data_IF_572244695766
#
_entry.id   IF_572244695766
#
_cell.length_a   1.000
_cell.length_b   1.000
_cell.length_c   1.000
_cell.angle_alpha   90.00
_cell.angle_beta   90.00
_cell.angle_gamma   90.00
#
_symmetry.space_group_name_H-M   'P 1'
#
loop_
_entity.id
_entity.type
_entity.pdbx_description
1 polymer ?
#
# COMPACT_ATOMS: atom_id res chain seq x y z
N UNK A 1 -8.62 31.54 -16.99
CA UNK A 1 -7.57 30.86 -17.53
C UNK A 1 -6.60 29.79 -17.37
N UNK A 2 -5.46 30.59 -17.35
CA UNK A 2 -4.16 30.16 -16.54
C UNK A 2 -4.30 29.12 -15.33
N UNK A 3 -5.14 29.80 -14.77
CA UNK A 3 -5.02 29.51 -12.99
C UNK A 3 -5.72 28.17 -13.48
N UNK A 4 -6.87 27.39 -13.67
CA UNK A 4 -7.67 26.50 -13.71
C UNK A 4 -6.50 25.53 -14.63
N UNK A 5 -5.89 25.79 -15.77
CA UNK A 5 -4.64 25.19 -16.99
C UNK A 5 -3.61 24.68 -15.48
N UNK A 6 -3.10 25.38 -15.02
CA UNK A 6 -1.73 24.59 -14.32
C UNK A 6 -2.25 24.52 -12.60
N UNK A 7 -3.66 23.89 -12.58
CA UNK A 7 -4.43 23.12 -11.89
C UNK A 7 -4.38 21.59 -12.17
N UNK A 8 -4.96 21.19 -13.39
CA UNK A 8 -5.20 20.28 -14.49
C UNK A 8 -3.37 19.33 -15.05
N UNK A 9 -2.71 20.42 -14.79
CA UNK A 9 -1.54 19.60 -15.18
C UNK A 9 -0.63 19.15 -14.16
N UNK A 10 -0.86 20.17 -12.67
CA UNK A 10 -0.72 19.35 -11.74
C UNK A 10 -1.22 17.92 -11.34
N UNK A 11 -2.70 17.89 -11.51
CA UNK A 11 -3.72 16.48 -11.41
C UNK A 11 -2.92 15.42 -12.06
N UNK A 12 -2.76 15.58 -13.76
CA UNK A 12 -2.53 14.85 -14.50
C UNK A 12 -1.44 14.37 -14.26
N UNK A 13 -0.32 14.97 -14.26
CA UNK A 13 0.94 14.30 -13.82
C UNK A 13 1.37 13.49 -12.60
N UNK A 14 0.60 13.94 -11.45
CA UNK A 14 0.46 13.13 -10.59
C UNK A 14 -0.45 11.59 -10.87
N UNK A 15 -1.40 11.55 -11.66
CA UNK A 15 -2.53 10.63 -12.02
C UNK A 15 -1.81 9.41 -12.62
N UNK A 16 -0.92 10.42 -13.98
CA UNK A 16 0.22 9.50 -14.65
C UNK A 16 1.32 8.83 -13.95
N UNK A 17 2.01 9.55 -12.89
CA UNK A 17 3.31 9.10 -12.18
C UNK A 17 2.46 8.02 -11.01
N UNK A 18 1.29 7.79 -10.74
CA UNK A 18 0.71 6.48 -9.98
C UNK A 18 0.18 5.56 -10.86
N UNK A 19 0.13 6.02 -12.33
CA UNK A 19 -0.49 5.05 -13.15
C UNK A 19 0.72 4.28 -13.47
N UNK A 20 1.51 5.00 -14.01
CA UNK A 20 3.15 4.28 -14.57
C UNK A 20 3.85 3.39 -13.43
N UNK A 21 3.41 3.70 -12.15
CA UNK A 21 3.77 2.88 -11.09
C UNK A 21 3.21 1.55 -10.81
N UNK A 22 1.45 1.75 -10.82
CA UNK A 22 0.85 0.61 -10.74
C UNK A 22 1.15 -0.45 -12.41
N UNK A 23 1.67 0.01 -13.38
CA UNK A 23 1.70 -0.73 -14.31
C UNK A 23 3.33 -1.30 -14.22
N UNK A 24 4.06 -0.66 -13.89
CA UNK A 24 5.47 -1.18 -13.28
C UNK A 24 5.25 -2.27 -12.62
N UNK A 25 5.04 -1.74 -11.37
CA UNK A 25 4.40 -3.19 -10.31
C UNK A 25 3.73 -4.23 -10.85
N UNK A 26 2.66 -4.59 -11.78
CA UNK A 26 2.47 -5.38 -12.36
C UNK A 26 3.13 -5.62 -13.28
N UNK A 27 3.94 -5.24 -14.48
CA UNK A 27 4.92 -6.16 -15.22
C UNK A 27 5.68 -6.59 -14.39
N UNK A 28 6.37 -6.19 -13.12
CA UNK A 28 7.53 -7.01 -12.54
C UNK A 28 6.81 -8.13 -11.88
N UNK A 29 5.74 -8.46 -11.66
CA UNK A 29 5.12 -9.37 -10.76
C UNK A 29 5.16 -10.56 -11.78
N UNK A 30 4.63 -10.24 -13.05
CA UNK A 30 4.99 -11.03 -14.38
C UNK A 30 6.21 -11.27 -14.82
N UNK A 31 7.39 -10.36 -14.97
CA UNK A 31 8.49 -10.79 -15.03
C UNK A 31 9.14 -11.93 -13.80
N UNK A 32 8.84 -11.55 -12.76
CA UNK A 32 9.19 -12.53 -11.37
C UNK A 32 8.71 -14.13 -11.72
N UNK A 33 7.20 -14.14 -12.03
CA UNK A 33 6.72 -15.34 -12.06
C UNK A 33 7.27 -15.99 -13.36
N UNK A 34 7.79 -15.33 -14.53
CA UNK A 34 8.53 -15.92 -15.55
C UNK A 34 10.13 -17.18 -14.73
N UNK A 35 10.28 -15.59 -14.77
CA UNK A 35 12.10 -16.11 -13.88
C UNK A 35 11.96 -17.15 -12.50
N UNK A 36 10.95 -17.22 -11.63
CA UNK A 36 10.68 -18.28 -10.86
C UNK A 36 9.75 -19.20 -11.46
N UNK A 37 9.64 -19.02 -12.30
CA UNK A 37 8.39 -20.54 -13.00
C UNK A 37 7.51 -20.81 -11.81
N UNK A 38 6.48 -20.09 -11.68
CA UNK A 38 5.95 -19.18 -10.07
C UNK A 38 4.35 -18.56 -11.05
N UNK A 39 3.97 -20.28 -11.58
CA UNK A 39 2.31 -19.37 -12.50
C UNK A 39 0.90 -19.32 -11.31
N UNK A 40 0.14 -18.41 -12.31
CA UNK A 40 -1.03 -18.11 -11.19
C UNK A 40 -2.10 -19.12 -11.35
N UNK A 41 -2.10 -19.63 -12.77
CA UNK A 41 -2.92 -20.75 -13.20
C UNK A 41 -2.12 -21.98 -14.09
N UNK A 42 -3.02 -23.01 -13.91
CA UNK A 42 -2.54 -24.60 -14.65
C UNK A 42 -2.13 -24.28 -15.92
N UNK A 43 -2.91 -23.79 -16.75
CA UNK A 43 -3.37 -22.94 -18.10
C UNK A 43 -1.94 -22.34 -18.31
N UNK A 44 -1.47 -21.53 -17.91
CA UNK A 44 -0.41 -20.94 -18.00
C UNK A 44 0.91 -21.50 -17.89
N UNK A 45 0.66 -22.20 -17.04
CA UNK A 45 2.06 -23.63 -16.97
C UNK A 45 2.18 -24.32 -18.23
N UNK A 46 1.05 -24.66 -18.58
CA UNK A 46 0.46 -26.02 -19.48
C UNK A 46 1.34 -25.34 -20.80
N UNK A 47 0.79 -23.95 -21.17
CA UNK A 47 1.27 -23.17 -22.21
C UNK A 47 2.75 -23.22 -22.56
N UNK A 48 3.06 -22.29 -21.36
CA UNK A 48 4.63 -22.33 -21.38
C UNK A 48 5.65 -23.69 -21.44
N UNK A 49 5.39 -24.62 -20.76
CA UNK A 49 5.78 -25.95 -20.92
C UNK A 49 6.06 -26.54 -22.28
N UNK A 50 4.42 -26.38 -22.92
CA UNK A 50 4.87 -26.66 -24.59
C UNK A 50 5.53 -25.85 -25.42
N UNK A 51 5.44 -24.43 -24.91
CA UNK A 51 6.23 -23.38 -25.94
C UNK A 51 8.03 -23.91 -25.83
N UNK A 52 8.15 -23.78 -24.27
CA UNK A 52 9.83 -23.94 -23.93
C UNK A 52 10.43 -24.95 -23.20
N UNK A 53 9.50 -26.02 -23.20
CA UNK A 53 9.96 -27.35 -22.16
C UNK A 53 9.61 -26.70 -20.47
N UNK A 54 9.81 -28.21 -20.06
CA UNK A 54 9.54 -28.74 -18.65
C UNK A 54 10.68 -27.36 -17.62
N UNK A 55 9.71 -26.93 -16.59
CA UNK A 55 10.95 -25.99 -15.70
C UNK A 55 11.60 -26.99 -15.15
N UNK A 56 12.55 -26.24 -14.22
CA UNK A 56 13.23 -26.68 -13.09
C UNK A 56 12.99 -27.36 -11.95
N UNK A 57 13.45 -29.18 -12.08
CA UNK A 57 12.78 -29.83 -11.50
C UNK A 57 12.72 -29.69 -9.83
N UNK A 58 11.30 -30.32 -8.79
CA UNK A 58 11.38 -29.90 -7.80
C UNK A 58 10.49 -28.99 -6.78
N UNK A 59 9.65 -28.03 -7.67
CA UNK A 59 8.86 -26.59 -7.32
C UNK A 59 7.45 -26.71 -8.52
N UNK A 60 6.18 -26.76 -7.30
CA UNK A 60 5.13 -27.01 -7.75
C UNK A 60 4.68 -26.09 -8.93
N UNK A 61 4.26 -26.50 -10.25
CA UNK A 61 4.13 -25.04 -10.79
C UNK A 61 3.07 -24.20 -10.73
N UNK A 62 2.10 -24.25 -9.68
CA UNK A 62 1.77 -22.94 -9.04
C UNK A 62 1.81 -22.94 -7.85
N UNK A 63 2.96 -21.98 -7.50
CA UNK A 63 3.34 -21.67 -6.09
C UNK A 63 3.44 -20.05 -5.73
N UNK A 64 2.73 -19.19 -4.74
CA UNK A 64 3.40 -17.91 -4.69
C UNK A 64 4.53 -17.75 -3.56
N UNK A 65 5.63 -17.37 -4.18
CA UNK A 65 6.66 -17.15 -3.30
C UNK A 65 6.32 -16.58 -2.37
N UNK A 66 6.95 -15.87 -1.32
CA UNK A 66 6.76 -15.20 -0.15
C UNK A 66 7.02 -13.59 -1.08
N UNK A 67 8.15 -13.74 -2.20
CA UNK A 67 8.01 -12.29 -2.55
C UNK A 67 7.14 -11.81 -3.32
N UNK A 68 6.42 -12.94 -4.27
CA UNK A 68 5.33 -12.58 -5.76
C UNK A 68 3.65 -12.67 -3.99
N UNK A 69 3.79 -12.84 -2.85
CA UNK A 69 2.56 -12.73 -2.56
C UNK A 69 2.87 -10.89 -1.56
N UNK A 70 4.03 -10.32 -1.70
CA UNK A 70 3.96 -9.29 -1.08
C UNK A 70 3.90 -8.53 -2.36
N UNK A 71 4.42 -8.92 -3.57
CA UNK A 71 4.27 -7.96 -4.57
C UNK A 71 2.47 -8.23 -4.76
N UNK A 72 1.97 -8.90 -4.93
CA UNK A 72 0.34 -9.44 -4.93
C UNK A 72 -0.43 -7.93 -3.79
N UNK A 73 0.24 -8.27 -3.01
CA UNK A 73 -0.37 -7.31 -1.50
C UNK A 73 0.06 -5.87 -1.84
N UNK A 74 1.31 -5.20 -2.26
CA UNK A 74 1.55 -3.85 -3.15
C UNK A 74 0.65 -3.47 -4.23
N UNK A 75 0.30 -5.06 -5.34
CA UNK A 75 -0.55 -4.39 -5.88
C UNK A 75 -1.84 -4.14 -5.68
N UNK A 76 -2.60 -5.13 -4.78
CA UNK A 76 -3.87 -4.75 -4.55
C UNK A 76 -3.88 -3.59 -3.29
N UNK A 77 -3.47 -3.21 -2.85
CA UNK A 77 -3.22 -1.90 -2.19
C UNK A 77 -3.46 -0.51 -2.90
N UNK A 78 -2.72 -0.93 -3.84
CA UNK A 78 -2.39 -0.07 -5.30
C UNK A 78 -4.10 0.38 -5.94
N UNK A 79 -4.67 -0.65 -6.17
CA UNK A 79 -5.48 -0.74 -6.67
C UNK A 79 -6.96 -0.55 -6.21
N UNK A 80 -6.40 -0.81 -4.95
CA UNK A 80 -8.04 -0.19 -3.50
C UNK A 80 -7.80 1.37 -3.37
N UNK A 81 -6.54 1.78 -3.46
CA UNK A 81 -6.53 3.25 -2.88
C UNK A 81 -6.17 4.32 -4.55
N UNK A 82 -5.23 3.68 -5.17
CA UNK A 82 -5.10 4.88 -5.91
C UNK A 82 -6.30 5.30 -7.04
N UNK A 83 -7.27 4.19 -7.60
CA UNK A 83 -8.60 4.95 -8.08
C UNK A 83 -9.29 5.67 -7.01
N UNK A 84 -9.43 5.48 -6.00
CA UNK A 84 -9.98 6.45 -4.46
C UNK A 84 -9.55 8.10 -4.53
N UNK A 85 -8.29 7.71 -4.92
CA UNK A 85 -7.76 9.03 -5.09
C UNK A 85 -7.79 9.81 -6.68
N UNK A 86 -7.89 9.07 -7.30
CA UNK A 86 -8.70 9.62 -8.75
C UNK A 86 -9.81 10.61 -8.70
N UNK A 87 -10.97 9.78 -8.42
CA UNK A 87 -11.96 10.20 -7.96
C UNK A 87 -12.11 11.36 -7.02
N UNK A 88 -11.87 11.35 -6.09
CA UNK A 88 -11.62 12.26 -4.76
C UNK A 88 -10.66 13.69 -5.33
N UNK A 89 -9.71 13.22 -6.03
CA UNK A 89 -8.79 14.57 -6.12
C UNK A 89 -9.64 14.99 -7.20
N UNK A 90 -10.38 14.82 -8.16
CA UNK A 90 -11.30 14.97 -9.34
C UNK A 90 -12.52 15.58 -9.20
N UNK A 91 -13.18 15.45 -7.96
CA UNK A 91 -13.83 16.05 -7.06
C UNK A 91 -13.58 17.57 -5.86
N UNK A 92 -12.20 17.29 -5.67
CA UNK A 92 -11.71 18.27 -4.96
C UNK A 92 -11.18 19.47 -6.06
N UNK A 93 -10.85 18.95 -7.02
CA UNK A 93 -10.47 20.07 -8.09
C UNK A 93 -11.60 20.90 -9.04
N UNK A 94 -12.89 20.20 -8.61
CA UNK A 94 -14.22 21.15 -8.83
C UNK A 94 -14.40 22.24 -7.94
N UNK A 95 -13.77 21.87 -7.00
CA UNK A 95 -14.38 23.00 -5.57
C UNK A 95 -13.02 24.20 -6.23
N UNK A 96 -12.53 24.27 -6.77
CA UNK A 96 -11.41 25.10 -7.84
C UNK A 96 -10.59 25.92 -6.56
N UNK A 97 -9.96 24.74 -6.18
CA UNK A 97 -8.58 24.79 -4.75
C UNK A 97 -7.59 25.80 -5.11
N UNK A 98 -6.82 26.52 -3.96
CA UNK A 98 -5.37 27.36 -4.46
C UNK A 98 -4.70 26.33 -5.07
N UNK A 99 -3.66 26.41 -6.34
CA UNK A 99 -3.02 25.97 -7.11
C UNK A 99 -1.62 25.09 -6.01
N UNK A 100 -1.47 26.21 -4.86
CA UNK A 100 -0.50 25.75 -3.90
C UNK A 100 -0.62 24.63 -3.35
N UNK A 101 -2.17 24.64 -2.76
CA UNK A 101 -2.47 23.56 -1.65
C UNK A 101 -2.83 22.21 -2.67
N UNK A 102 -3.19 21.95 -3.94
CA UNK A 102 -3.04 21.16 -4.79
C UNK A 102 -2.07 20.46 -5.11
N UNK A 103 -1.19 21.15 -5.24
CA UNK A 103 0.34 20.72 -5.71
C UNK A 103 0.79 20.14 -4.58
N UNK A 104 0.89 20.74 -3.19
CA UNK A 104 1.29 20.09 -2.11
C UNK A 104 0.84 18.53 -1.94
N UNK A 105 -1.03 18.69 -2.04
CA UNK A 105 -1.45 17.35 -1.95
C UNK A 105 -1.19 16.47 -2.08
N UNK A 106 -1.18 16.71 -3.99
CA UNK A 106 -0.83 15.18 -5.12
C UNK A 106 0.26 15.39 -5.07
N UNK A 107 1.92 15.70 -4.46
CA UNK A 107 3.05 15.26 -4.68
C UNK A 107 3.05 15.11 -3.02
N UNK A 108 2.38 14.73 -1.91
CA UNK A 108 2.33 14.02 -0.91
C UNK A 108 1.74 12.41 -1.04
N UNK A 109 0.68 12.60 -1.79
CA UNK A 109 0.11 11.34 -2.07
C UNK A 109 0.79 10.57 -2.79
N UNK A 110 1.36 10.81 -3.90
CA UNK A 110 2.79 10.54 -4.70
C UNK A 110 3.58 9.83 -4.12
N UNK A 111 4.18 10.48 -3.33
CA UNK A 111 5.67 10.01 -2.43
C UNK A 111 4.96 9.00 -1.43
N UNK A 112 3.79 9.34 -0.74
CA UNK A 112 3.80 8.46 -0.08
C UNK A 112 3.24 7.19 -0.24
N UNK A 113 2.76 6.91 -1.91
CA UNK A 113 2.73 5.54 -2.38
C UNK A 113 3.72 4.97 -2.97
N UNK A 114 4.76 5.91 -3.36
CA UNK A 114 6.17 5.25 -3.73
C UNK A 114 7.00 4.66 -2.61
N UNK A 115 7.11 5.89 -1.50
CA UNK A 115 7.58 5.05 -0.24
C UNK A 115 6.74 3.86 0.17
N UNK A 116 5.73 4.02 0.34
CA UNK A 116 5.14 2.57 0.77
C UNK A 116 5.41 1.37 0.35
N UNK A 117 5.36 1.58 -1.26
CA UNK A 117 5.57 0.14 -1.99
C UNK A 117 7.00 -0.21 -1.88
N UNK A 118 8.02 0.82 -2.12
CA UNK A 118 9.73 0.76 -1.35
C UNK A 118 9.68 -0.08 -0.04
N UNK A 119 8.82 0.54 0.81
CA UNK A 119 9.12 0.34 2.44
C UNK A 119 8.77 -0.99 2.46
N UNK A 120 7.22 -1.60 1.45
CA UNK A 120 7.02 -2.73 1.39
C UNK A 120 7.97 -3.74 0.97
N UNK A 121 8.16 -3.90 0.03
CA UNK A 121 9.19 -4.29 -0.13
C UNK A 121 10.63 -4.48 0.31
N UNK A 122 10.77 -3.73 0.79
CA UNK A 122 12.01 -3.46 2.11
C UNK A 122 12.14 -4.66 3.80
N UNK A 123 10.61 -4.97 3.66
CA UNK A 123 10.09 -5.25 4.33
C UNK A 123 10.15 -4.46 6.23
N UNK A 124 10.33 -3.44 5.53
CA UNK A 124 10.37 -2.43 6.92
C UNK A 124 8.90 -1.89 7.89
N UNK A 125 8.46 -2.47 8.89
CA UNK A 125 8.15 -2.16 9.41
C UNK A 125 8.37 -1.85 10.64
N UNK A 126 7.96 -0.31 11.31
CA UNK A 126 6.63 0.13 11.13
C UNK A 126 6.71 1.12 9.86
N UNK A 127 7.61 1.74 8.93
CA UNK A 127 7.78 2.90 8.21
C UNK A 127 6.93 2.61 7.34
N UNK A 128 6.34 1.58 6.85
CA UNK A 128 5.26 1.18 5.75
C UNK A 128 4.31 1.45 6.02
N UNK A 129 3.38 1.45 7.28
CA UNK A 129 1.97 1.89 7.81
C UNK A 129 2.18 3.22 7.83
N UNK A 130 3.51 4.60 8.37
CA UNK A 130 3.38 5.17 8.53
C UNK A 130 3.25 5.84 6.97
N UNK A 131 4.12 5.76 5.95
CA UNK A 131 3.69 5.78 5.12
C UNK A 131 2.16 5.51 4.12
N UNK A 132 1.75 4.36 4.85
CA UNK A 132 0.15 4.39 4.44
C UNK A 132 -0.75 5.51 4.90
N UNK A 133 -0.79 5.52 5.96
CA UNK A 133 -1.41 6.79 7.23
C UNK A 133 -1.03 8.59 6.33
N UNK A 134 0.13 8.21 6.17
CA UNK A 134 0.08 9.80 5.32
C UNK A 134 -0.68 9.86 4.04
N UNK A 135 -0.74 8.64 3.07
CA UNK A 135 -1.66 8.89 2.13
C UNK A 135 -2.85 8.77 2.32
N UNK A 136 -3.76 7.81 3.25
CA UNK A 136 -5.05 8.16 3.97
C UNK A 136 -4.86 9.53 4.66
N UNK A 137 -4.25 10.47 4.87
CA UNK A 137 -4.64 11.45 5.47
C UNK A 137 -4.71 12.42 4.55
N UNK A 138 -4.04 12.63 3.72
CA UNK A 138 -4.04 13.75 2.37
C UNK A 138 -5.32 13.20 1.51
N UNK A 139 -6.29 11.99 1.65
CA UNK A 139 -7.44 11.49 0.81
C UNK A 139 -8.04 12.05 1.92
N UNK A 140 -8.23 12.38 3.11
CA UNK A 140 -9.02 12.83 4.57
C UNK A 140 -9.62 14.77 4.20
N UNK A 141 -7.96 14.65 4.25
CA UNK A 141 -8.14 16.12 3.71
C UNK A 141 -8.49 16.97 2.43
N UNK A 142 -8.46 16.34 1.33
CA UNK A 142 -9.32 16.64 0.34
C UNK A 142 -10.74 16.05 0.38
N UNK A 143 -11.16 15.28 1.14
CA UNK A 143 -12.69 14.65 1.52
C UNK A 143 -13.48 16.32 1.66
N UNK A 144 -12.54 16.58 2.92
CA UNK A 144 -13.02 17.49 4.30
C UNK A 144 -13.09 18.89 3.28
N UNK A 145 -11.72 19.18 2.34
CA UNK A 145 -12.26 20.13 1.47
C UNK A 145 -13.81 20.37 0.53
N UNK A 146 -13.95 19.49 -0.05
CA UNK A 146 -15.18 18.96 -0.34
C UNK A 146 -16.11 19.20 0.07
N UNK A 147 -16.20 18.49 1.02
CA UNK A 147 -17.46 18.75 1.86
C UNK A 147 -17.83 19.88 2.54
N UNK A 148 -16.70 20.43 3.12
CA UNK A 148 -17.21 21.88 3.56
C UNK A 148 -17.62 22.55 2.34
N UNK A 149 -17.02 22.86 1.13
CA UNK A 149 -17.24 23.22 0.13
C UNK A 149 -18.99 23.36 -0.18
N UNK A 150 -19.81 22.19 -0.05
CA UNK A 150 -20.54 21.57 -0.48
C UNK A 150 -21.62 21.53 1.09
N UNK A 151 -21.07 21.70 2.20
CA UNK A 151 -22.04 21.83 3.40
C UNK A 151 -21.04 23.28 3.91
N UNK A 152 -21.48 24.72 4.00
CA UNK A 152 -20.74 25.86 4.34
C UNK A 152 -21.07 25.96 5.89
N UNK A 153 -22.11 25.50 6.18
CA UNK A 153 -22.69 25.68 7.99
C UNK A 153 -22.20 24.48 8.30
N UNK A 154 -21.05 23.23 8.47
CA UNK A 154 -20.79 22.47 8.79
C UNK A 154 -19.09 22.77 8.55
N UNK A 155 -18.49 23.22 7.76
CA UNK A 155 -17.37 23.97 7.14
C UNK A 155 -16.40 23.88 8.46
N UNK A 156 -17.06 24.07 9.51
CA UNK A 156 -15.47 24.83 10.24
C UNK A 156 -15.49 23.22 11.57
N UNK A 157 -16.93 22.55 11.73
CA UNK A 157 -16.99 21.28 12.64
C UNK A 157 -16.08 20.53 11.13
N UNK A 158 -16.32 20.02 10.27
CA UNK A 158 -15.54 19.18 8.99
C UNK A 158 -14.54 19.16 9.18
N UNK A 159 -13.82 20.70 8.88
CA UNK A 159 -12.28 20.95 8.80
C UNK A 159 -11.25 20.70 10.28
N UNK A 160 -11.96 20.81 11.39
CA UNK A 160 -11.80 20.51 13.07
C UNK A 160 -11.70 19.08 12.97
N UNK A 161 -12.82 18.08 12.34
CA UNK A 161 -12.84 17.00 12.60
C UNK A 161 -11.69 15.97 11.78
N UNK A 162 -11.57 16.75 10.70
CA UNK A 162 -10.43 16.32 9.59
C UNK A 162 -9.18 17.05 9.93
N UNK A 163 -8.83 18.27 10.31
CA UNK A 163 -7.34 18.51 10.85
C UNK A 163 -7.81 18.09 12.79
N UNK A 164 -8.22 17.52 13.04
CA UNK A 164 -7.99 16.99 14.49
C UNK A 164 -7.26 15.73 14.47
N UNK A 165 -7.57 14.62 13.59
CA UNK A 165 -7.20 13.51 13.44
C UNK A 165 -5.73 13.09 12.90
N UNK A 166 -5.02 14.06 12.76
CA UNK A 166 -3.19 14.17 13.10
C UNK A 166 -3.04 13.41 14.40
N UNK A 167 -3.50 14.28 15.63
CA UNK A 167 -3.53 12.79 16.66
C UNK A 167 -4.29 11.56 16.62
N UNK A 168 -5.56 11.63 16.50
CA UNK A 168 -6.42 10.38 16.76
C UNK A 168 -6.39 9.70 15.94
N UNK A 169 -6.03 9.25 14.42
CA UNK A 169 -5.18 8.34 13.64
C UNK A 169 -4.08 7.75 13.82
N UNK A 170 -3.29 8.87 14.41
CA UNK A 170 -1.84 8.47 14.71
C UNK A 170 -1.57 7.43 16.19
N UNK A 171 -2.41 8.37 16.48
CA UNK A 171 -2.74 7.33 18.13
C UNK A 171 -3.60 5.98 17.49
N UNK A 172 -4.40 5.76 16.99
CA UNK A 172 -4.83 4.48 16.98
C UNK A 172 -3.80 3.30 15.86
N UNK A 173 -3.04 4.36 15.05
CA UNK A 173 -1.66 3.92 14.04
C UNK A 173 -0.72 3.26 15.26
N UNK A 174 -0.52 4.24 16.26
CA UNK A 174 0.51 3.95 17.49
C UNK A 174 0.11 2.72 18.14
N UNK A 175 -1.36 3.16 19.16
CA UNK A 175 -1.59 1.68 20.03
C UNK A 175 -1.82 0.28 18.57
N UNK A 176 -2.26 0.50 17.32
CA UNK A 176 -2.06 -0.73 16.29
C UNK A 176 -0.75 -1.30 16.26
N UNK A 177 0.78 -0.21 16.25
CA UNK A 177 1.78 -0.74 16.28
C UNK A 177 2.80 -1.34 17.71
N UNK A 178 1.89 -1.11 19.04
CA UNK A 178 2.53 -1.24 20.05
C UNK A 178 1.88 -2.48 20.60
N UNK A 179 0.76 -2.93 20.11
CA UNK A 179 -0.35 -4.10 19.85
C UNK A 179 1.07 -5.26 19.19
N UNK A 180 0.94 -4.69 17.77
CA UNK A 180 1.78 -5.40 17.17
C UNK A 180 3.19 -6.07 17.12
N UNK A 181 4.02 -5.02 17.92
CA UNK A 181 4.85 -4.97 18.73
C UNK A 181 5.01 -6.30 19.97
N UNK A 182 3.82 -6.47 20.82
CA UNK A 182 3.47 -6.81 21.76
C UNK A 182 3.30 -8.35 21.45
N UNK A 183 2.77 -8.49 20.54
CA UNK A 183 1.75 -9.88 19.59
C UNK A 183 3.63 -10.06 19.71
N UNK A 184 4.64 -9.61 18.85
CA UNK A 184 5.96 -10.42 18.08
C UNK A 184 6.76 -10.29 19.63
N UNK A 185 6.64 -10.01 20.28
CA UNK A 185 7.22 -10.18 21.67
C UNK A 185 6.89 -11.54 21.93
N UNK A 186 5.40 -11.60 22.22
CA UNK A 186 5.09 -12.90 23.01
C UNK A 186 5.24 -13.84 22.03
N UNK A 187 5.23 -14.34 20.56
CA UNK A 187 5.26 -15.32 19.68
C UNK A 187 6.95 -15.75 20.08
N UNK A 188 7.95 -14.65 20.28
CA UNK A 188 9.39 -14.48 20.18
C UNK A 188 9.48 -15.72 21.75
N UNK A 189 8.74 -15.24 22.69
CA UNK A 189 9.04 -15.59 24.15
C UNK A 189 8.01 -17.62 23.81
N UNK A 190 6.80 -17.49 22.91
CA UNK A 190 6.57 -18.87 22.65
C UNK A 190 7.40 -19.79 22.15
N UNK A 191 8.18 -19.18 21.18
CA UNK A 191 9.29 -20.07 20.03
C UNK A 191 10.25 -20.70 21.11
N UNK A 192 10.40 -19.23 22.08
CA UNK A 192 11.69 -19.99 22.86
C UNK A 192 11.02 -21.17 23.79
N UNK A 193 9.85 -20.63 24.19
CA UNK A 193 9.20 -22.06 25.16
C UNK A 193 9.05 -23.77 24.75
N UNK A 194 9.07 -23.36 23.50
CA UNK A 194 8.53 -25.07 23.04
C UNK A 194 9.84 -25.12 22.26
N UNK A 195 11.06 -24.35 22.23
CA UNK A 195 12.33 -24.94 21.84
C UNK A 195 13.06 -25.39 23.23
N UNK A 196 12.66 -24.92 24.18
CA UNK A 196 13.32 -25.59 25.18
C UNK A 196 12.36 -26.59 26.00
N UNK A 197 11.43 -26.81 26.00
CA UNK A 197 10.81 -28.32 25.85
C UNK A 197 10.65 -29.37 24.69
N UNK A 198 11.28 -29.16 23.72
CA UNK A 198 11.79 -30.28 22.43
C UNK A 198 12.97 -30.48 23.15
N UNK A 199 13.91 -29.79 23.40
CA UNK A 199 14.84 -30.27 24.10
C UNK A 199 15.03 -30.74 25.62
N UNK A 200 14.07 -30.89 26.04
CA UNK A 200 13.63 -31.15 27.30
C UNK A 200 12.71 -32.62 27.41
N UNK A 201 12.76 -32.89 26.26
CA UNK A 201 11.27 -33.88 25.85
C UNK A 201 13.09 -35.03 25.23
N UNK A 202 13.98 -34.10 24.43
CA UNK A 202 14.86 -35.46 23.96
C UNK A 202 15.84 -35.65 24.83
N UNK A 203 15.79 -35.22 26.06
CA UNK A 203 16.92 -35.42 27.52
C UNK A 203 16.44 -36.47 28.52
N UNK A 204 14.77 -36.46 28.16
CA UNK A 204 13.97 -37.73 28.64
C UNK A 204 14.34 -39.40 28.03
N UNK A 205 14.24 -39.40 27.02
CA UNK A 205 14.59 -40.74 26.27
C UNK A 205 15.73 -41.41 25.95
N UNK A 206 17.06 -40.82 26.66
CA UNK A 206 18.51 -41.53 26.64
C UNK A 206 18.53 -42.01 28.09
#
# INVERSE_FOLDING_TARGET
MELREGLLDVWVVAVALLALKMIGVAQLIGIIRLLQGSFATVEDYELLRATFGPPPQGIPPVHNTPGLRRLGAIQRNDVENIPLFCILSAAYLATDPAVGEARILFSVYVVSRVMHTVLYALRSSPWRSIAFGVGVQVMLIMAGRVAAHVLPSASVTVQVVINAPILVHWVVGLITLSVVSEQRHRYDQLAQLQGVQVLEGNVGDA
#
